data_IF_680541900233
#
_entry.id   IF_680541900233
#
_cell.length_a   1.000
_cell.length_b   1.000
_cell.length_c   1.000
_cell.angle_alpha   90.00
_cell.angle_beta   90.00
_cell.angle_gamma   90.00
#
_symmetry.space_group_name_H-M   'P 1'
#
loop_
_entity.id
_entity.type
_entity.pdbx_description
1 polymer ?
#
# COMPACT_ATOMS: atom_id res chain seq x y z
N UNK A 1 -22.72 -14.98 12.00
CA UNK A 1 -20.83 -14.69 11.48
C UNK A 1 -20.74 -13.59 10.64
N UNK A 2 -20.00 -12.44 10.73
CA UNK A 2 -19.54 -11.42 10.23
C UNK A 2 -18.63 -11.90 9.47
N UNK A 3 -18.79 -11.60 7.95
CA UNK A 3 -18.13 -11.80 7.04
C UNK A 3 -17.11 -11.28 6.88
N UNK A 4 -15.94 -11.01 6.91
CA UNK A 4 -14.72 -9.99 7.05
C UNK A 4 -15.18 -9.28 5.58
N UNK A 5 -15.32 -7.86 5.67
CA UNK A 5 -15.24 -6.80 4.95
C UNK A 5 -14.38 -6.92 3.81
N UNK A 6 -13.98 -7.28 2.51
CA UNK A 6 -13.14 -7.77 1.74
C UNK A 6 -13.49 -6.84 0.45
N UNK A 7 -11.58 -5.72 0.64
CA UNK A 7 -12.07 -4.73 -0.62
C UNK A 7 -11.27 -5.00 -1.54
N UNK A 8 -11.65 -4.72 -2.94
CA UNK A 8 -10.65 -4.86 -4.50
C UNK A 8 -9.78 -4.10 -4.00
N UNK A 9 -8.48 -4.63 -4.52
CA UNK A 9 -7.23 -3.57 -4.91
C UNK A 9 -7.77 -2.48 -5.38
N UNK A 10 -8.41 -2.03 -6.70
CA UNK A 10 -8.80 -1.16 -7.30
C UNK A 10 -9.94 0.12 -6.21
N UNK A 11 -10.70 -0.91 -5.36
CA UNK A 11 -11.01 0.72 -4.40
C UNK A 11 -10.08 1.11 -3.59
N UNK A 12 -9.26 0.27 -3.31
CA UNK A 12 -8.18 0.81 -2.12
C UNK A 12 -7.38 1.95 -2.87
N UNK A 13 -7.06 1.61 -3.86
CA UNK A 13 -5.96 2.21 -4.54
C UNK A 13 -7.03 4.13 -4.72
N UNK A 14 -8.53 3.83 -4.96
CA UNK A 14 -9.11 5.02 -5.30
C UNK A 14 -9.39 5.76 -3.52
N UNK A 15 -9.53 4.77 -2.56
CA UNK A 15 -9.54 5.56 -1.16
C UNK A 15 -8.32 6.04 -0.58
N UNK A 16 -7.31 5.69 -1.13
CA UNK A 16 -5.62 6.24 -0.35
C UNK A 16 -5.38 7.21 -1.33
N UNK A 17 -6.16 7.27 -2.46
CA UNK A 17 -5.51 8.22 -4.11
C UNK A 17 -4.68 8.45 -4.23
N UNK A 18 -3.91 6.79 -4.37
CA UNK A 18 -2.48 6.10 -4.68
C UNK A 18 -2.54 5.20 -5.56
N UNK A 19 -1.41 4.84 -6.77
CA UNK A 19 -1.46 4.32 -8.10
C UNK A 19 -1.90 2.98 -7.50
N UNK A 20 -2.27 1.75 -8.21
CA UNK A 20 -2.31 0.56 -7.99
C UNK A 20 -1.26 0.02 -8.04
N UNK A 21 -0.43 0.14 -8.61
CA UNK A 21 1.10 -0.27 -8.28
C UNK A 21 2.16 -0.06 -7.21
N UNK A 22 1.69 1.06 -6.40
CA UNK A 22 1.98 1.68 -4.94
C UNK A 22 1.46 1.13 -4.08
N UNK A 23 -0.03 0.43 -4.33
CA UNK A 23 -0.95 0.15 -3.31
C UNK A 23 -0.01 -1.45 -3.44
N UNK A 24 -0.18 -2.14 -4.33
CA UNK A 24 0.62 -3.31 -4.71
C UNK A 24 2.16 -3.41 -3.64
N UNK A 25 3.01 -2.67 -4.75
CA UNK A 25 4.60 -1.69 -3.41
C UNK A 25 4.27 -2.20 -2.17
N UNK A 26 3.52 -1.19 -1.74
CA UNK A 26 3.48 -0.74 -0.04
C UNK A 26 2.90 -2.07 0.40
N UNK A 27 1.46 -2.99 0.27
CA UNK A 27 1.23 -4.41 0.52
C UNK A 27 2.37 -5.14 0.74
N UNK A 28 3.30 -5.45 0.04
CA UNK A 28 4.31 -6.58 -0.34
C UNK A 28 5.36 -6.06 0.43
N UNK A 29 5.86 -4.79 0.53
CA UNK A 29 6.47 -4.17 1.66
C UNK A 29 6.19 -4.04 3.17
N UNK A 30 5.10 -3.68 3.40
CA UNK A 30 4.28 -4.33 4.71
C UNK A 30 4.11 -5.51 5.28
N UNK A 31 4.54 -6.81 4.20
CA UNK A 31 4.19 -8.14 4.43
C UNK A 31 2.66 -8.78 4.52
N UNK A 32 2.05 -8.05 3.97
CA UNK A 32 0.69 -7.64 4.18
C UNK A 32 0.03 -8.55 2.43
N UNK A 33 -0.97 -10.20 2.98
CA UNK A 33 -1.16 -10.58 1.08
C UNK A 33 -2.19 -10.68 1.50
N UNK A 34 -2.68 -10.47 0.47
CA UNK A 34 -4.39 -10.37 -0.07
C UNK A 34 -5.27 -11.99 0.50
N UNK A 35 -6.35 -11.72 1.20
CA UNK A 35 -7.23 -12.47 1.73
C UNK A 35 -7.78 -13.41 0.57
N UNK A 36 -7.78 -12.47 -0.60
CA UNK A 36 -8.70 -13.37 -1.60
C UNK A 36 -7.55 -13.28 -2.96
N UNK A 37 -8.05 -13.89 -3.99
CA UNK A 37 -8.23 -13.59 -5.42
C UNK A 37 -8.87 -14.19 -6.25
N UNK A 38 -9.28 -13.31 -6.59
CA UNK A 38 -10.79 -13.64 -7.25
C UNK A 38 -10.34 -13.18 -8.93
N UNK A 39 -10.76 -13.72 -9.86
CA UNK A 39 -10.17 -13.51 -11.45
C UNK A 39 -9.04 -12.15 -11.90
N UNK A 40 -7.76 -12.86 -10.88
CA UNK A 40 -6.90 -11.48 -10.54
C UNK A 40 -7.07 -10.58 -9.73
N UNK A 41 -8.24 -10.14 -9.34
CA UNK A 41 -8.45 -9.42 -8.39
C UNK A 41 -7.72 -9.77 -7.22
N UNK A 42 -6.88 -8.58 -6.98
CA UNK A 42 -7.06 -8.71 -5.34
C UNK A 42 -7.48 -8.26 -4.28
N UNK A 43 -7.86 -8.94 -3.26
CA UNK A 43 -8.51 -8.65 -1.89
C UNK A 43 -7.97 -8.74 -0.84
N UNK A 44 -8.37 -7.27 0.15
CA UNK A 44 -7.84 -7.27 1.19
C UNK A 44 -8.73 -7.12 2.42
N UNK A 45 -8.43 -6.79 3.65
CA UNK A 45 -8.99 -6.72 4.86
C UNK A 45 -9.12 -5.06 5.31
N UNK A 46 -10.38 -4.82 6.20
CA UNK A 46 -10.18 -3.29 6.57
C UNK A 46 -8.62 -2.96 6.98
N UNK A 47 -8.28 -4.00 7.45
CA UNK A 47 -7.17 -3.96 8.81
C UNK A 47 -5.50 -4.14 7.81
N UNK A 48 -5.82 -5.09 6.72
CA UNK A 48 -4.86 -4.35 5.39
C UNK A 48 -4.67 -3.30 4.95
N UNK A 49 -5.81 -3.00 4.55
CA UNK A 49 -5.90 -1.48 3.67
C UNK A 49 -5.20 -0.38 4.82
N UNK A 50 -5.55 -0.52 6.41
CA UNK A 50 -4.80 0.57 7.25
C UNK A 50 -3.42 0.43 7.04
N UNK A 51 -2.89 -0.76 7.08
CA UNK A 51 -1.26 -1.43 7.22
C UNK A 51 -0.54 -0.44 5.89
N UNK A 52 -1.24 -0.87 4.89
CA UNK A 52 -0.75 -0.06 3.70
C UNK A 52 -0.75 1.34 3.63
N UNK A 53 -1.91 1.78 4.19
CA UNK A 53 -1.80 3.22 4.01
C UNK A 53 -0.93 3.94 4.95
N UNK A 54 -1.05 3.23 6.19
CA UNK A 54 0.22 3.63 6.90
C UNK A 54 1.98 3.16 6.26
N UNK A 55 1.94 2.51 5.49
CA UNK A 55 3.07 2.21 5.30
C UNK A 55 3.46 3.38 3.90
N UNK A 56 2.47 3.76 3.27
CA UNK A 56 2.62 4.50 2.13
C UNK A 56 2.78 5.85 2.69
N UNK A 57 2.30 6.51 3.93
CA UNK A 57 2.59 7.62 4.57
C UNK A 57 3.54 8.06 5.26
N UNK A 58 4.45 6.96 5.95
CA UNK A 58 5.75 6.65 6.65
C UNK A 58 6.81 6.78 5.17
N UNK A 59 6.63 6.57 4.44
CA UNK A 59 7.39 6.98 2.66
C UNK A 59 7.16 8.27 2.34
N UNK A 60 6.02 9.00 2.38
CA UNK A 60 5.98 10.17 1.65
C UNK A 60 6.40 11.33 3.17
N UNK A 61 6.36 11.06 4.45
CA UNK A 61 7.07 11.55 5.56
C UNK A 61 8.57 11.22 5.97
N UNK A 62 8.93 10.26 5.49
CA UNK A 62 10.48 10.02 5.34
C UNK A 62 10.88 11.04 3.74
N UNK A 63 11.16 12.47 3.93
CA UNK A 63 11.72 12.77 2.79
C UNK A 63 13.40 12.03 2.76
N UNK A 64 13.53 11.54 0.95
CA UNK A 64 14.56 10.43 0.92
C UNK A 64 15.86 11.61 1.77
N UNK A 65 16.64 10.52 2.75
CA UNK A 65 18.12 10.81 3.44
C UNK A 65 18.53 12.15 2.49
N UNK A 66 18.76 12.96 2.80
CA UNK A 66 20.13 13.96 2.31
C UNK A 66 21.06 13.75 2.33
N UNK A 67 21.95 12.31 1.83
CA UNK A 67 23.25 12.12 1.87
C UNK A 67 24.16 12.09 0.27
N UNK A 68 23.08 13.21 -0.80
CA UNK A 68 24.14 13.22 -2.05
C UNK A 68 24.73 14.51 -1.69
N UNK A 69 26.57 14.18 -1.28
CA UNK A 69 26.76 16.21 -0.57
C UNK A 69 26.98 16.52 -1.95
N UNK A 70 26.65 17.82 -2.13
CA UNK A 70 26.97 18.39 -4.02
C UNK A 70 29.05 18.14 -4.19
N UNK A 71 28.45 17.15 -5.15
CA UNK A 71 29.98 17.17 -5.76
C UNK A 71 29.94 18.97 -6.66
N UNK A 72 30.72 19.00 -5.81
CA UNK A 72 31.63 20.74 -5.73
C UNK A 72 32.74 20.22 -6.86
N UNK A 73 32.57 21.07 -8.10
CA UNK A 73 33.08 21.00 -9.37
C UNK A 73 33.74 22.29 -9.58
#
# INVERSE_FOLDING_TARGET
>A
MNTPNLLPIGRIAVQIQSPLSDIRRAAAAAGVEPALSLNGVLYFSEVDVEKIDAHLRRRASSPADPMNPPEIL
#
